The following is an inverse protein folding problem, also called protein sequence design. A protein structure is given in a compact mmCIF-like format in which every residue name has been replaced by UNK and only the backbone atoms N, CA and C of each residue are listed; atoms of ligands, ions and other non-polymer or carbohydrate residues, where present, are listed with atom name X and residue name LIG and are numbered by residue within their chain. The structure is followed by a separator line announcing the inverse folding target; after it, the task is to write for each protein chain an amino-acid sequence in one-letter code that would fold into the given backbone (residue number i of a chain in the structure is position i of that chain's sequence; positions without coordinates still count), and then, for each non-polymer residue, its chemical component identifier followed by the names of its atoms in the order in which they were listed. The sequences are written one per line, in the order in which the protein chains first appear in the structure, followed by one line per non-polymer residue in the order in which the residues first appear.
data_IF_094632390052
#
_entry.id   IF_094632390052
#
_cell.length_a   1.000
_cell.length_b   1.000
_cell.length_c   1.000
_cell.angle_alpha   90.00
_cell.angle_beta   90.00
_cell.angle_gamma   90.00
#
_symmetry.space_group_name_H-M   'P 1'
#
loop_
_entity.id
_entity.type
_entity.pdbx_description
1 polymer ?
#
# COMPACT_ATOMS: atom_id res chain seq x y z
N UNK A 1 14.69 -37.67 -36.94
CA UNK A 1 13.91 -36.21 -38.86
C UNK A 1 14.39 -35.00 -38.30
N UNK A 2 14.79 -34.37 -39.30
CA UNK A 2 14.63 -32.75 -38.80
C UNK A 2 13.53 -31.97 -39.66
N UNK A 3 12.55 -31.35 -38.77
CA UNK A 3 11.79 -30.46 -39.06
C UNK A 3 12.37 -29.26 -38.99
N UNK A 4 12.31 -28.37 -40.00
CA UNK A 4 12.63 -27.07 -40.04
C UNK A 4 11.22 -26.45 -40.38
N UNK A 5 10.98 -25.48 -39.32
CA UNK A 5 10.06 -24.30 -39.91
C UNK A 5 10.89 -23.03 -40.55
N UNK A 6 10.80 -22.98 -42.23
CA UNK A 6 11.31 -22.01 -42.57
C UNK A 6 10.42 -20.70 -42.39
N UNK A 7 10.99 -19.40 -42.21
CA UNK A 7 10.03 -18.31 -42.05
C UNK A 7 10.50 -17.64 -42.64
N UNK A 8 9.85 -17.75 -43.72
CA UNK A 8 9.40 -16.66 -45.21
C UNK A 8 8.07 -16.61 -45.43
N UNK A 9 7.73 -15.26 -46.29
CA UNK A 9 6.58 -14.32 -46.79
C UNK A 9 5.88 -13.39 -45.72
N UNK A 10 6.19 -12.10 -46.10
CA UNK A 10 5.58 -10.94 -45.68
C UNK A 10 4.40 -10.91 -45.45
N UNK A 11 3.24 -11.37 -44.82
CA UNK A 11 2.09 -11.43 -45.04
C UNK A 11 1.47 -10.44 -43.65
N UNK A 12 0.98 -9.51 -43.41
CA UNK A 12 -0.05 -9.48 -42.23
C UNK A 12 -0.98 -10.19 -42.21
N UNK A 13 -1.54 -11.03 -40.80
CA UNK A 13 -2.67 -11.24 -40.45
C UNK A 13 -3.88 -10.41 -40.58
N UNK A 14 -5.01 -10.86 -41.79
CA UNK A 14 -6.37 -10.25 -41.54
C UNK A 14 -7.20 -10.71 -40.17
N UNK A 15 -7.27 -9.48 -39.53
CA UNK A 15 -7.74 -10.09 -38.12
C UNK A 15 -9.09 -10.40 -38.55
N UNK A 16 -9.79 -11.67 -38.64
CA UNK A 16 -11.25 -12.18 -38.81
C UNK A 16 -12.03 -12.18 -37.26
N UNK A 17 -12.45 -11.14 -36.91
CA UNK A 17 -12.91 -10.61 -35.97
C UNK A 17 -13.78 -11.17 -35.06
N UNK A 18 -14.51 -12.28 -36.01
CA UNK A 18 -15.36 -13.09 -35.55
C UNK A 18 -15.66 -14.58 -34.94
N UNK A 19 -14.07 -15.02 -34.55
CA UNK A 19 -13.97 -16.17 -33.92
C UNK A 19 -13.76 -15.34 -32.44
N UNK A 20 -14.70 -15.73 -31.34
CA UNK A 20 -14.29 -15.46 -29.77
C UNK A 20 -13.22 -16.84 -29.13
N UNK A 21 -11.58 -15.84 -28.96
CA UNK A 21 -11.06 -16.58 -28.62
C UNK A 21 -10.94 -16.91 -27.18
N UNK A 22 -10.74 -17.71 -27.10
CA UNK A 22 -11.23 -18.24 -25.41
C UNK A 22 -10.40 -18.17 -24.74
N UNK A 23 -10.42 -17.81 -23.07
CA UNK A 23 -9.26 -17.57 -22.12
C UNK A 23 -7.71 -17.82 -22.04
N UNK A 24 -7.22 -19.21 -22.45
CA UNK A 24 -6.14 -18.82 -22.53
C UNK A 24 -5.29 -18.82 -23.94
N UNK A 25 -5.70 -18.65 -24.92
CA UNK A 25 -5.59 -18.29 -26.29
C UNK A 25 -5.70 -16.66 -26.35
N UNK A 26 -6.41 -15.55 -25.49
CA UNK A 26 -6.46 -15.12 -25.05
C UNK A 26 -4.71 -14.43 -24.21
N UNK A 27 -4.53 -14.82 -23.46
CA UNK A 27 -3.29 -15.09 -22.89
C UNK A 27 -2.10 -15.38 -23.01
N UNK A 28 -2.28 -16.67 -24.32
CA UNK A 28 -1.11 -16.58 -25.21
C UNK A 28 -0.59 -15.43 -25.87
N UNK A 29 -2.08 -14.52 -26.41
CA UNK A 29 -1.74 -13.66 -27.40
C UNK A 29 -1.28 -12.55 -26.70
N UNK A 30 -1.76 -12.59 -25.76
CA UNK A 30 -1.22 -10.97 -24.49
C UNK A 30 -0.03 -11.11 -24.55
N UNK A 31 0.62 -12.59 -23.89
CA UNK A 31 2.32 -12.95 -23.86
C UNK A 31 2.98 -12.36 -24.73
N UNK A 32 2.56 -12.61 -26.05
CA UNK A 32 3.01 -12.79 -27.15
C UNK A 32 3.24 -11.16 -28.06
N UNK A 33 2.19 -10.82 -27.55
CA UNK A 33 2.14 -9.12 -28.22
C UNK A 33 2.90 -8.11 -27.26
N UNK A 34 2.89 -8.45 -26.19
CA UNK A 34 3.99 -7.98 -25.07
C UNK A 34 4.97 -8.23 -25.00
N UNK A 35 5.72 -9.40 -25.56
CA UNK A 35 7.42 -10.24 -26.39
C UNK A 35 7.35 -8.98 -27.57
N UNK A 36 6.37 -9.29 -28.30
CA UNK A 36 7.16 -8.42 -29.29
C UNK A 36 7.43 -6.95 -28.89
N UNK A 37 6.09 -6.49 -28.37
CA UNK A 37 6.44 -4.68 -27.95
C UNK A 37 7.79 -4.70 -27.13
N UNK A 38 8.16 -5.66 -26.17
CA UNK A 38 9.30 -5.26 -25.78
C UNK A 38 10.70 -5.70 -26.56
N UNK A 39 10.74 -6.46 -27.66
CA UNK A 39 11.17 -6.87 -28.70
C UNK A 39 11.52 -5.55 -29.76
N UNK A 40 10.70 -5.26 -29.89
CA UNK A 40 10.61 -3.78 -30.71
C UNK A 40 11.53 -2.55 -30.06
N UNK A 41 10.90 -1.97 -28.76
CA UNK A 41 11.19 -1.40 -27.91
C UNK A 41 12.79 -1.29 -27.65
N UNK A 42 13.14 -2.53 -27.10
CA UNK A 42 14.99 -2.71 -26.51
C UNK A 42 16.01 -3.27 -27.48
N UNK A 43 15.52 -2.97 -28.71
CA UNK A 43 16.38 -3.08 -29.88
C UNK A 43 17.14 -2.69 -30.38
N UNK A 44 17.03 -1.02 -29.66
CA UNK A 44 18.02 0.10 -30.68
C UNK A 44 18.82 1.11 -30.20
N UNK A 45 19.06 0.13 -28.64
CA UNK A 45 19.95 0.42 -27.89
C UNK A 45 21.11 -0.45 -27.11
N UNK A 46 22.05 -0.51 -27.52
CA UNK A 46 23.57 -1.70 -27.84
C UNK A 46 22.96 -2.85 -26.70
N UNK A 47 24.15 -3.69 -27.66
CA UNK A 47 24.00 -4.73 -26.47
C UNK A 47 24.15 -5.24 -25.18
N UNK A 48 23.38 -6.29 -24.39
CA UNK A 48 23.47 -6.64 -23.22
C UNK A 48 24.92 -6.74 -22.56
N UNK A 49 25.59 -6.73 -21.44
CA UNK A 49 26.98 -6.28 -20.87
C UNK A 49 26.57 -8.29 -20.63
N UNK A 50 27.72 -9.37 -21.18
CA UNK A 50 27.71 -10.20 -20.30
C UNK A 50 28.53 -10.20 -19.38
N UNK A 51 27.31 -10.21 -18.14
CA UNK A 51 27.81 -10.35 -17.19
C UNK A 51 28.06 -12.04 -16.52
N UNK A 52 29.65 -12.35 -16.64
CA UNK A 52 30.41 -13.12 -16.36
C UNK A 52 30.34 -13.21 -15.16
N UNK A 53 29.70 -13.06 -13.69
CA UNK A 53 29.26 -13.01 -12.44
C UNK A 53 29.87 -14.41 -11.87
N UNK A 54 31.02 -14.64 -11.36
CA UNK A 54 31.29 -15.74 -10.14
C UNK A 54 30.62 -16.03 -9.23
N UNK A 55 29.29 -16.65 -9.16
CA UNK A 55 28.10 -16.50 -7.97
C UNK A 55 29.32 -16.69 -6.82
N UNK A 56 29.55 -15.45 -5.47
CA UNK A 56 29.97 -15.73 -4.52
C UNK A 56 28.70 -16.28 -3.28
N UNK A 57 29.07 -17.60 -2.90
CA UNK A 57 28.09 -18.00 -2.38
C UNK A 57 27.65 -16.83 -0.86
N UNK A 58 26.39 -16.84 -0.22
CA UNK A 58 26.29 -16.20 0.39
C UNK A 58 27.27 -16.43 2.17
N UNK A 59 27.57 -17.33 2.01
CA UNK A 59 28.60 -18.00 2.68
C UNK A 59 29.93 -17.22 2.82
N UNK A 60 30.67 -17.15 1.51
CA UNK A 60 32.04 -16.68 1.20
C UNK A 60 31.97 -14.89 1.19
N UNK A 61 30.24 -14.30 1.12
CA UNK A 61 30.39 -12.77 1.64
C UNK A 61 30.10 -12.90 2.93
N UNK A 62 29.96 -13.63 3.89
CA UNK A 62 29.59 -13.27 5.52
C UNK A 62 31.09 -14.04 6.07
N UNK A 63 31.83 -14.51 5.69
CA UNK A 63 33.13 -15.37 5.30
C UNK A 63 34.09 -13.77 5.44
N UNK A 64 34.19 -12.89 4.24
CA UNK A 64 35.03 -12.37 3.70
C UNK A 64 34.70 -10.92 5.06
N UNK A 65 33.38 -10.77 5.12
CA UNK A 65 33.35 -9.84 6.09
C UNK A 65 33.92 -10.38 7.95
N UNK A 66 33.71 -11.00 8.31
CA UNK A 66 34.40 -11.51 9.07
C UNK A 66 35.92 -11.71 9.31
N UNK A 67 36.44 -11.75 8.33
CA UNK A 67 38.08 -11.70 8.15
C UNK A 67 38.30 -10.32 8.17
N UNK A 68 37.14 -9.25 7.71
CA UNK A 68 37.99 -8.02 7.52
C UNK A 68 37.23 -7.27 8.75
N UNK A 69 36.34 -7.73 9.50
CA UNK A 69 36.33 -7.49 10.98
C UNK A 69 37.54 -7.46 11.75
N UNK A 70 37.54 -8.73 11.16
CA UNK A 70 38.98 -9.56 12.46
C UNK A 70 40.50 -8.50 12.35
N UNK A 71 40.64 -8.38 11.09
CA UNK A 71 41.56 -7.34 10.69
C UNK A 71 41.50 -5.77 11.41
N UNK A 72 40.23 -5.47 11.00
CA UNK A 72 39.93 -4.18 11.75
C UNK A 72 39.83 -4.16 13.41
N UNK A 73 39.31 -5.19 14.15
CA UNK A 73 39.32 -5.08 15.67
C UNK A 73 41.37 -5.03 15.82
N UNK A 74 41.88 -6.17 15.15
CA UNK A 74 43.43 -6.08 15.94
C UNK A 74 43.50 -4.88 15.48
N UNK A 75 43.49 -3.89 13.94
CA UNK A 75 44.39 -2.91 14.29
C UNK A 75 43.49 -1.92 15.27
N UNK A 76 42.38 -2.13 15.88
CA UNK A 76 41.79 -1.38 17.19
C UNK A 76 42.83 -1.89 18.23
N UNK A 77 43.07 -2.84 18.57
CA UNK A 77 43.89 -3.42 19.51
C UNK A 77 45.50 -2.85 19.51
N UNK A 78 45.97 -3.20 18.25
CA UNK A 78 47.26 -2.30 18.15
C UNK A 78 47.63 -1.16 18.31
N UNK A 79 46.57 -0.66 18.40
CA UNK A 79 46.44 0.98 18.26
C UNK A 79 46.16 1.06 20.44
N UNK A 80 45.64 0.36 20.63
CA UNK A 80 45.17 0.47 22.16
C UNK A 80 46.31 -0.07 23.01
N UNK A 81 47.14 -0.87 22.29
CA UNK A 81 48.21 -1.83 23.15
C UNK A 81 49.48 -0.65 23.35
N UNK A 82 49.47 0.25 22.19
CA UNK A 82 50.76 1.44 22.14
C UNK A 82 50.86 1.61 23.65
N UNK A 83 51.86 1.21 24.32
CA UNK A 83 52.26 1.92 25.95
C UNK A 83 52.17 3.29 26.01
N UNK A 84 51.64 4.52 26.08
CA UNK A 84 51.97 5.97 26.43
C UNK A 84 50.52 6.34 26.03
N UNK A 85 50.41 7.63 25.66
CA UNK A 85 49.73 8.88 25.60
C UNK A 85 48.97 8.52 23.91
N UNK A 86 47.61 8.67 23.56
CA UNK A 86 47.53 8.24 22.14
C UNK A 86 47.45 9.19 21.14
N UNK A 87 47.96 9.23 20.55
CA UNK A 87 48.51 10.55 19.63
C UNK A 87 46.99 10.81 18.99
N UNK A 88 46.81 12.12 18.64
CA UNK A 88 45.81 12.66 18.15
C UNK A 88 45.90 12.11 16.30
N UNK A 89 46.96 11.71 15.63
CA UNK A 89 46.80 10.74 15.15
C UNK A 89 45.77 9.00 14.84
N UNK A 90 46.15 8.78 15.82
CA UNK A 90 45.67 7.75 16.73
C UNK A 90 44.65 7.52 17.11
N UNK A 91 44.24 8.63 17.74
CA UNK A 91 43.03 8.67 18.33
C UNK A 91 41.55 8.84 17.40
N UNK A 92 42.00 9.62 16.22
CA UNK A 92 41.75 9.81 15.16
C UNK A 92 41.20 8.31 13.79
N UNK A 93 42.80 8.05 13.90
CA UNK A 93 42.39 6.44 13.31
C UNK A 93 41.24 5.28 13.85
N UNK A 94 41.42 5.26 15.21
CA UNK A 94 41.13 4.53 16.30
C UNK A 94 39.29 4.72 15.81
N UNK A 95 38.93 6.24 15.85
CA UNK A 95 37.61 6.66 15.40
C UNK A 95 36.98 6.04 14.03
N UNK A 96 38.10 6.36 13.18
CA UNK A 96 37.69 5.70 11.76
C UNK A 96 37.70 4.34 12.05
N UNK A 97 38.25 3.07 12.33
CA UNK A 97 38.11 1.81 12.53
C UNK A 97 37.02 1.59 13.11
N UNK A 98 36.85 2.07 14.48
CA UNK A 98 35.59 1.66 15.26
C UNK A 98 34.33 2.49 14.36
N UNK A 99 34.28 3.30 13.30
CA UNK A 99 33.39 3.49 12.51
C UNK A 99 33.05 2.78 11.27
N UNK A 100 34.13 2.39 10.79
CA UNK A 100 34.34 0.84 9.81
C UNK A 100 33.90 -0.64 10.64
N UNK A 101 34.08 -0.72 11.81
CA UNK A 101 33.72 -1.91 12.75
C UNK A 101 32.24 -1.62 12.65
N UNK A 102 31.49 -0.84 13.47
CA UNK A 102 30.25 -0.55 12.79
C UNK A 102 29.83 -0.76 11.72
N UNK A 103 30.29 -0.71 10.64
CA UNK A 103 29.67 -0.27 9.38
C UNK A 103 29.44 -2.17 8.81
N UNK A 104 30.71 -2.52 9.52
CA UNK A 104 31.04 -4.00 9.02
C UNK A 104 29.74 -5.04 9.77
N UNK A 105 29.58 -4.63 11.16
CA UNK A 105 28.36 -5.21 11.76
C UNK A 105 27.35 -5.19 11.51
N UNK A 106 26.63 -3.91 10.71
CA UNK A 106 25.86 -3.52 10.10
C UNK A 106 25.76 -4.27 8.92
N UNK A 107 26.45 -4.74 7.95
CA UNK A 107 26.82 -5.12 6.72
C UNK A 107 26.24 -6.65 6.68
N UNK A 108 27.00 -7.13 7.87
CA UNK A 108 27.14 -8.89 8.29
C UNK A 108 25.33 -9.14 8.92
N UNK A 109 24.94 -8.03 9.56
CA UNK A 109 23.39 -8.29 10.46
C UNK A 109 22.24 -8.00 9.08
N UNK A 110 22.82 -7.44 8.26
CA UNK A 110 21.94 -7.33 6.96
C UNK A 110 22.00 -8.62 5.79
N UNK A 111 23.12 -9.44 5.85
CA UNK A 111 23.46 -10.41 5.37
C UNK A 111 22.98 -11.66 6.64
N UNK A 112 23.41 -12.24 7.63
CA UNK A 112 22.76 -12.77 8.67
C UNK A 112 21.02 -12.94 8.19
N UNK A 113 20.44 -12.21 8.51
CA UNK A 113 19.03 -11.79 9.08
C UNK A 113 18.08 -11.03 8.25
N UNK A 114 18.66 -12.00 7.17
CA UNK A 114 17.32 -11.44 5.82
C UNK A 114 16.68 -10.90 5.78
N UNK A 115 16.99 -9.41 5.75
CA UNK A 115 16.11 -8.10 6.03
C UNK A 115 15.37 -8.10 4.47
N UNK A 116 13.51 -8.78 4.00
CA UNK A 116 13.51 -9.59 3.38
C UNK A 116 12.77 -7.67 2.66
N UNK A 117 13.78 -8.18 0.99
CA UNK A 117 13.17 -7.56 0.42
C UNK A 117 12.92 -5.82 -0.12
N UNK A 118 12.90 -5.08 1.01
CA UNK A 118 11.49 -3.87 1.41
C UNK A 118 12.76 -2.35 0.94
N UNK A 119 13.98 -2.67 1.43
CA UNK A 119 14.51 -1.68 0.73
C UNK A 119 14.72 -1.30 -0.60
N UNK A 120 14.97 -1.97 -1.24
CA UNK A 120 15.09 -2.00 -2.59
C UNK A 120 13.48 -1.37 -3.25
N UNK A 121 12.62 -2.17 -3.24
CA UNK A 121 11.10 -2.16 -3.40
C UNK A 121 10.86 -0.41 -2.60
N UNK A 122 11.02 0.17 -1.45
CA UNK A 122 11.34 1.31 -1.41
C UNK A 122 12.14 2.48 -1.91
N UNK A 123 13.09 2.16 -2.90
CA UNK A 123 13.78 2.61 -3.64
C UNK A 123 13.41 3.39 -5.17
N UNK A 124 12.33 1.87 -5.39
CA UNK A 124 11.48 1.76 -6.93
C UNK A 124 10.41 2.85 -6.47
N UNK A 125 9.58 3.08 -4.97
CA UNK A 125 8.33 3.89 -4.87
C UNK A 125 9.00 5.17 -4.18
N UNK A 126 10.35 5.34 -4.07
CA UNK A 126 10.18 6.49 -3.08
C UNK A 126 10.59 7.66 -4.00
N UNK A 127 9.68 7.88 -5.29
CA UNK A 127 9.97 9.07 -6.38
C UNK A 127 8.20 9.67 -6.21
N UNK A 128 7.88 10.66 -5.35
CA UNK A 128 6.45 10.75 -4.80
C UNK A 128 6.39 12.05 -5.36
N UNK A 129 6.39 12.64 -6.85
CA UNK A 129 6.58 13.95 -7.19
C UNK A 129 6.07 13.85 -9.18
N UNK A 130 6.60 12.69 -9.22
CA UNK A 130 6.12 12.46 -10.96
C UNK A 130 4.72 11.63 -10.82
N UNK A 131 4.68 10.62 -9.59
CA UNK A 131 3.45 9.63 -9.88
C UNK A 131 2.23 9.42 -9.35
N UNK A 132 2.12 11.18 -8.74
CA UNK A 132 1.36 11.18 -8.08
C UNK A 132 -0.02 12.21 -8.86
N UNK A 133 0.28 13.11 -9.86
CA UNK A 133 -0.34 13.24 -11.22
C UNK A 133 -1.25 11.88 -11.92
N UNK A 134 -0.18 11.09 -12.57
CA UNK A 134 -0.44 9.76 -12.75
C UNK A 134 -1.72 8.92 -12.29
N UNK A 135 -1.26 8.70 -10.71
CA UNK A 135 -2.29 7.83 -10.18
C UNK A 135 -3.96 8.64 -9.73
N UNK A 136 -3.58 10.10 -9.66
CA UNK A 136 -5.00 10.88 -9.62
C UNK A 136 -5.55 10.55 -10.43
N UNK A 137 -5.08 10.97 -11.90
CA UNK A 137 -5.63 11.20 -13.15
C UNK A 137 -6.29 9.12 -13.28
N UNK A 138 -5.48 8.41 -13.14
CA UNK A 138 -6.06 6.80 -12.60
C UNK A 138 -7.17 6.99 -11.84
N UNK A 139 -6.73 7.22 -10.94
CA UNK A 139 -7.78 7.44 -9.98
C UNK A 139 -9.16 7.82 -10.12
N UNK A 140 -9.28 9.10 -10.60
CA UNK A 140 -10.30 10.08 -11.56
C UNK A 140 -11.12 8.98 -12.55
N UNK A 141 -10.07 8.59 -13.46
CA UNK A 141 -10.03 8.03 -14.53
C UNK A 141 -11.93 6.55 -13.72
N UNK A 142 -10.60 5.63 -13.03
CA UNK A 142 -11.29 4.65 -12.74
C UNK A 142 -12.92 5.12 -11.76
N UNK A 143 -12.49 6.00 -10.91
CA UNK A 143 -14.00 6.21 -10.18
C UNK A 143 -15.03 6.90 -11.20
N UNK A 144 -14.38 7.61 -12.15
CA UNK A 144 -15.36 8.08 -13.29
C UNK A 144 -16.49 6.85 -14.29
N UNK A 145 -15.45 5.90 -14.44
CA UNK A 145 -16.47 4.67 -14.77
C UNK A 145 -16.50 3.91 -13.62
N UNK A 146 -16.55 4.04 -12.52
CA UNK A 146 -17.12 3.15 -11.32
C UNK A 146 -18.53 3.97 -10.94
N UNK A 147 -18.57 5.46 -11.37
CA UNK A 147 -19.71 6.20 -11.26
C UNK A 147 -20.40 5.98 -12.71
N UNK A 148 -19.95 5.85 -13.52
CA UNK A 148 -20.71 5.25 -15.18
C UNK A 148 -21.47 3.95 -14.97
N UNK A 149 -20.72 2.95 -14.37
CA UNK A 149 -21.44 1.83 -14.23
C UNK A 149 -22.16 1.73 -13.04
N UNK A 150 -22.14 2.62 -12.09
CA UNK A 150 -23.28 2.59 -10.84
C UNK A 150 -24.18 2.78 -11.58
N UNK A 151 -24.49 4.18 -12.45
CA UNK A 151 -25.84 4.63 -12.75
C UNK A 151 -26.29 3.56 -13.96
N UNK A 152 -25.53 3.33 -15.03
CA UNK A 152 -26.11 1.81 -15.77
C UNK A 152 -26.71 0.90 -14.97
N UNK A 153 -26.47 0.10 -14.08
CA UNK A 153 -26.43 -0.48 -12.92
C UNK A 153 -28.16 -0.24 -12.01
N UNK A 154 -27.97 0.92 -11.92
CA UNK A 154 -28.72 1.77 -11.51
C UNK A 154 -30.23 1.87 -12.29
N UNK A 155 -29.85 2.17 -13.74
CA UNK A 155 -31.10 2.67 -14.62
C UNK A 155 -31.40 1.13 -15.19
N UNK A 156 -30.82 0.08 -15.20
CA UNK A 156 -30.94 -1.07 -15.90
C UNK A 156 -32.36 -1.74 -14.22
N UNK A 157 -31.67 -1.43 -13.71
CA UNK A 157 -32.72 -1.96 -11.50
C UNK A 157 -33.63 -0.88 -12.37
N UNK A 158 -33.61 0.41 -12.35
CA UNK A 158 -34.78 1.14 -12.28
C UNK A 158 -35.78 0.19 -13.94
N UNK A 159 -35.18 -0.25 -15.10
CA UNK A 159 -36.02 -1.09 -15.71
C UNK A 159 -36.70 -1.60 -15.62
N UNK A 160 -36.12 -2.84 -14.76
CA UNK A 160 -36.36 -4.18 -14.41
C UNK A 160 -37.29 -4.33 -13.13
N UNK A 161 -37.47 -3.35 -11.89
CA UNK A 161 -38.50 -2.58 -11.53
C UNK A 161 -39.48 -2.24 -12.34
N UNK A 162 -39.48 -1.41 -13.37
CA UNK A 162 -40.87 -1.24 -14.30
C UNK A 162 -41.47 -1.95 -14.66
N UNK A 163 -40.20 -2.84 -15.14
CA UNK A 163 -41.00 -4.20 -16.18
C UNK A 163 -41.69 -5.18 -15.47
N UNK A 164 -41.09 -5.75 -13.68
CA UNK A 164 -41.79 -5.83 -12.96
C UNK A 164 -43.01 -5.52 -12.37
N UNK A 165 -43.48 -4.27 -12.47
CA UNK A 165 -44.63 -3.23 -11.78
C UNK A 165 -45.62 -3.48 -12.71
N UNK A 166 -45.42 -3.38 -14.19
CA UNK A 166 -46.07 -3.47 -14.93
C UNK A 166 -46.47 -5.07 -15.19
N UNK A 167 -45.30 -6.19 -15.07
CA UNK A 167 -45.82 -7.45 -14.97
C UNK A 167 -47.19 -7.86 -14.01
N UNK A 168 -46.93 -7.23 -12.97
CA UNK A 168 -47.36 -7.63 -11.90
C UNK A 168 -48.82 -6.56 -12.18
N UNK A 169 -48.96 -6.04 -12.45
CA UNK A 169 -50.62 -4.60 -12.66
C UNK A 169 -50.66 -5.44 -13.84
N UNK A 170 -50.08 -6.36 -14.89
CA UNK A 170 -50.99 -6.84 -16.29
C UNK A 170 -51.56 -8.35 -15.35
N UNK A 171 -50.69 -8.85 -14.08
CA UNK A 171 -51.27 -10.19 -14.39
C UNK A 171 -52.06 -9.72 -13.07
N UNK A 172 -52.22 -9.19 -11.75
CA UNK A 172 -52.94 -8.78 -10.79
C UNK A 172 -54.55 -8.03 -12.02
N UNK A 173 -54.31 -6.96 -12.46
CA UNK A 173 -55.75 -7.05 -13.67
C UNK A 173 -56.11 -8.19 -14.40
N UNK A 174 -55.51 -8.61 -14.70
CA UNK A 174 -56.06 -9.95 -15.24
C UNK A 174 -56.73 -11.25 -13.87
N UNK A 175 -55.74 -11.06 -13.12
CA UNK A 175 -56.47 -11.91 -11.57
C UNK A 175 -57.90 -11.31 -11.00
N UNK A 176 -57.97 -9.81 -11.60
CA UNK A 176 -58.92 -9.03 -10.83
C UNK A 176 -60.31 -9.78 -12.27
N UNK A 177 -59.78 -9.21 -13.58
CA UNK A 177 -61.19 -9.43 -14.52
C UNK A 177 -61.49 -11.16 -14.46
N UNK A 178 -60.70 -11.78 -13.89
CA UNK A 178 -60.91 -13.19 -13.83
C UNK A 178 -61.78 -13.55 -12.68
N UNK A 179 -61.19 -12.84 -11.12
CA UNK A 179 -62.03 -12.59 -10.08
C UNK A 179 -63.64 -12.20 -10.03
N UNK A 180 -64.76 -12.58 -10.19
CA UNK A 180 -66.01 -12.07 -10.43
C UNK A 180 -66.37 -11.98 -8.66
N UNK A 181 -66.31 -10.51 -8.02
CA UNK A 181 -66.26 -10.39 -6.65
C UNK A 181 -66.85 -8.89 -7.01
N UNK A 182 -68.04 -8.76 -5.98
CA UNK A 182 -68.91 -7.71 -5.50
C UNK A 182 -68.16 -6.67 -4.62
N UNK A 183 -68.24 -5.53 -4.36
CA UNK A 183 -67.51 -4.73 -4.03
C UNK A 183 -68.59 -5.26 -2.55
N UNK A 184 -67.80 -4.62 -1.27
CA UNK A 184 -68.00 -4.40 0.11
C UNK A 184 -67.35 -3.02 0.47
N UNK A 185 -67.77 -2.60 1.14
CA UNK A 185 -67.20 -1.24 1.99
C UNK A 185 -66.02 -1.22 2.49
N UNK A 186 -64.97 -0.51 2.78
CA UNK A 186 -65.12 1.17 3.34
C UNK A 186 -65.00 0.50 4.68
N UNK A 187 -63.52 1.38 5.24
CA UNK A 187 -63.66 1.68 5.88
C UNK A 187 -61.23 1.52 6.75
N UNK A 188 -60.86 3.15 6.28
CA UNK A 188 -59.41 3.15 7.51
C UNK A 188 -59.57 4.72 7.68
N UNK A 189 -59.10 5.29 8.91
CA UNK A 189 -59.57 6.30 9.07
C UNK A 189 -57.55 7.48 8.78
N UNK A 190 -57.74 8.35 9.12
CA UNK A 190 -56.64 9.43 8.19
C UNK A 190 -55.82 9.49 9.43
N UNK A 191 -54.23 10.11 9.34
CA UNK A 191 -53.68 10.29 10.43
C UNK A 191 -52.49 11.26 9.75
N UNK A 192 -52.44 12.63 10.63
CA UNK A 192 -51.61 13.98 9.82
C UNK A 192 -51.06 14.41 11.03
N UNK A 193 -49.99 14.85 9.94
CA UNK A 193 -48.59 14.63 10.75
C UNK A 193 -48.52 16.48 11.20
N UNK A 194 -47.59 16.39 12.51
CA UNK A 194 -47.46 17.81 13.22
C UNK A 194 -45.88 17.85 13.12
N UNK A 195 -45.50 18.88 12.57
CA UNK A 195 -44.07 19.53 12.64
C UNK A 195 -43.53 20.20 13.87
N UNK A 196 -42.27 20.46 13.88
CA UNK A 196 -41.14 20.95 15.33
C UNK A 196 -40.19 21.89 14.77
N UNK A 197 -40.47 23.33 15.02
CA UNK A 197 -38.96 24.16 14.68
C UNK A 197 -38.76 24.74 16.00
N UNK A 198 -36.76 24.82 15.68
CA UNK A 198 -35.89 24.60 16.61
C UNK A 198 -36.09 27.07 17.39
N UNK A 199 -35.76 26.63 18.62
CA UNK A 199 -34.90 28.45 18.50
C UNK A 199 -33.55 28.69 19.45
N UNK A 200 -33.03 29.78 19.19
CA UNK A 200 -31.50 29.65 19.83
C UNK A 200 -32.01 31.32 19.75
N UNK A 201 -30.93 31.56 20.88
CA UNK A 201 -30.66 33.18 20.96
C UNK A 201 -28.80 33.32 21.55
N UNK A 202 -28.91 34.38 21.02
CA UNK A 202 -27.27 35.16 20.94
C UNK A 202 -26.25 35.19 21.80
N UNK A 203 -25.51 36.03 21.33
CA UNK A 203 -23.92 36.60 21.63
C UNK A 203 -23.90 37.41 22.45
N UNK A 204 -22.72 38.43 23.35
CA UNK A 204 -22.43 39.73 23.69
C UNK A 204 -21.58 39.69 23.77
N UNK A 205 -20.74 40.61 23.58
CA UNK A 205 -19.25 40.86 23.54
C UNK A 205 -19.12 42.29 24.63
N UNK A 206 -17.96 42.64 25.75
CA UNK A 206 -17.72 43.81 26.03
C UNK A 206 -16.33 43.94 26.13
N UNK A 207 -15.76 45.62 25.96
CA UNK A 207 -14.40 45.92 26.04
C UNK A 207 -14.23 47.52 26.41
N UNK A 208 -13.29 47.79 27.16
CA UNK A 208 -13.11 49.01 27.86
C UNK A 208 -11.30 49.23 28.09
N UNK A 209 -11.01 50.33 27.58
CA UNK A 209 -9.44 50.92 27.69
C UNK A 209 -8.98 51.93 28.87
N UNK A 210 -8.53 52.46 29.38
CA UNK A 210 -7.15 52.58 29.22
C UNK A 210 -6.02 53.11 30.80
N UNK A 211 -4.86 53.30 30.51
CA UNK A 211 -3.76 53.32 31.48
C UNK A 211 -3.60 54.75 32.03
N UNK A 212 -2.54 54.74 33.28
CA UNK A 212 -2.36 56.31 34.20
C UNK A 212 -0.89 56.47 34.33
N UNK A 213 -0.42 57.80 34.50
CA UNK A 213 0.14 59.03 34.34
C UNK A 213 0.93 58.99 35.66
N UNK A 214 2.66 59.40 34.91
CA UNK A 214 3.65 59.54 36.50
C UNK A 214 4.01 60.68 35.96
N UNK A 215 4.19 62.24 37.92
CA UNK A 215 4.81 63.24 37.32
C UNK A 215 6.26 63.67 37.88
N UNK A 216 7.10 64.34 37.25
CA UNK A 216 8.33 64.19 38.03
C UNK A 216 8.82 65.48 38.40
N UNK A 217 10.72 65.46 38.78
CA UNK A 217 11.46 66.87 39.19
C UNK A 217 11.06 67.99 40.43
N UNK A 218 12.02 67.94 41.10
CA UNK A 218 12.70 69.43 41.94
C UNK A 218 13.83 69.24 41.78
N UNK A 219 14.46 70.11 41.18
CA UNK A 219 16.28 70.29 41.56
C UNK A 219 16.07 71.47 42.79
N UNK A 220 17.35 71.33 43.39
CA UNK A 220 17.71 72.81 44.44
C UNK A 220 18.88 72.92 44.66
N UNK A 221 19.32 74.32 44.50
CA UNK A 221 20.66 74.45 44.41
C UNK A 221 20.87 75.25 44.83
N UNK A 222 22.29 75.08 45.65
CA UNK A 222 23.08 75.72 47.10
C UNK A 222 24.05 76.08 46.07
N UNK A 223 24.74 77.23 46.89
CA UNK A 223 26.22 78.02 46.29
C UNK A 223 27.07 77.65 48.31
N UNK A 224 28.83 77.68 47.36
CA UNK A 224 29.54 77.26 47.99
C UNK A 224 30.43 78.52 48.54
N UNK A 225 30.87 79.12 49.71
CA UNK A 225 31.96 80.43 50.14
C UNK A 225 33.31 79.25 50.35
N UNK A 226 34.03 80.52 49.43
CA UNK A 226 35.26 80.04 49.18
C UNK A 226 36.45 80.87 50.22
N UNK A 227 37.61 79.91 50.64
CA UNK A 227 38.97 79.74 51.28
C UNK A 227 39.96 79.40 51.18
N UNK A 228 41.43 80.27 50.84
CA UNK A 228 41.99 80.05 49.93
C UNK A 228 43.27 79.99 50.65
N UNK A 229 44.02 78.84 50.58
CA UNK A 229 45.54 78.36 50.81
C UNK A 229 46.24 77.01 50.07
N UNK A 230 47.48 76.40 50.40
CA UNK A 230 48.35 76.85 48.92
C UNK A 230 47.88 75.63 47.67
N UNK A 231 47.52 76.38 46.78
CA UNK A 231 46.86 75.52 45.77
C UNK A 231 47.37 74.59 44.73
N UNK A 232 49.01 73.93 44.93
CA UNK A 232 49.60 73.04 44.29
C UNK A 232 49.31 71.88 44.57
N UNK A 233 49.42 71.37 45.63
CA UNK A 233 49.60 70.03 45.92
C UNK A 233 48.05 69.24 46.29
N UNK A 234 46.91 70.22 46.54
CA UNK A 234 46.10 70.05 46.52
C UNK A 234 45.01 69.61 45.07
N UNK A 235 45.74 70.89 43.86
CA UNK A 235 45.01 70.48 42.92
C UNK A 235 45.64 69.19 41.87
N UNK A 236 46.96 68.39 42.02
CA UNK A 236 47.17 67.42 41.78
C UNK A 236 46.60 66.10 42.34
N UNK A 237 46.34 66.07 43.84
CA UNK A 237 45.70 65.13 44.06
C UNK A 237 43.60 65.26 43.66
N UNK A 238 43.32 66.30 43.41
CA UNK A 238 41.56 66.76 42.96
C UNK A 238 42.23 66.11 41.59
N UNK A 239 42.92 66.70 40.66
CA UNK A 239 43.46 65.59 39.06
C UNK A 239 43.47 64.27 39.52
N UNK A 240 44.27 63.97 40.12
CA UNK A 240 44.13 62.09 40.46
C UNK A 240 42.65 61.89 40.86
N UNK A 241 42.24 62.17 41.58
CA UNK A 241 41.07 61.74 41.99
C UNK A 241 39.46 62.12 40.68
N UNK A 242 39.63 63.17 40.04
CA UNK A 242 39.04 63.21 38.70
C UNK A 242 39.38 62.01 37.65
N UNK A 243 40.57 61.78 37.25
CA UNK A 243 41.32 60.24 36.39
C UNK A 243 40.68 59.14 37.06
N UNK A 244 40.56 59.19 38.68
CA UNK A 244 40.26 57.74 39.23
C UNK A 244 38.54 57.87 38.69
N UNK A 245 37.96 58.67 38.93
CA UNK A 245 36.56 59.18 39.24
C UNK A 245 36.28 58.84 37.32
N UNK A 246 36.66 59.23 36.44
CA UNK A 246 36.26 59.52 35.18
C UNK A 246 36.64 57.67 34.82
N UNK A 247 37.70 56.85 35.09
CA UNK A 247 38.19 55.50 34.98
C UNK A 247 36.73 54.35 36.06
N UNK A 248 36.59 55.45 36.77
CA UNK A 248 35.18 54.35 37.59
C UNK A 248 33.54 54.30 36.58
N UNK A 249 33.41 55.58 35.98
CA UNK A 249 32.58 55.94 35.30
C UNK A 249 32.04 54.89 34.26
N UNK A 250 33.73 55.26 33.38
CA UNK A 250 33.90 53.87 32.21
C UNK A 250 34.47 52.55 32.78
N UNK A 251 34.05 52.17 33.65
CA UNK A 251 33.37 51.39 34.21
C UNK A 251 32.33 50.47 34.72
N UNK A 252 31.83 51.61 35.17
CA UNK A 252 29.72 51.47 35.33
C UNK A 252 29.47 51.63 33.36
N UNK A 253 30.01 52.04 32.53
CA UNK A 253 29.52 52.39 31.05
C UNK A 253 29.12 50.94 30.55
N UNK A 254 30.37 50.20 30.86
CA UNK A 254 30.91 48.76 30.62
C UNK A 254 30.39 48.07 31.35
N UNK A 255 29.85 48.31 32.68
CA UNK A 255 28.86 47.27 33.75
C UNK A 255 27.34 47.12 32.50
N UNK A 256 26.82 48.66 32.25
CA UNK A 256 25.58 48.74 31.63
C UNK A 256 25.77 47.91 30.34
N UNK A 257 26.53 47.94 29.94
CA UNK A 257 26.90 47.74 28.20
C UNK A 257 27.13 46.11 28.36
N UNK A 258 27.48 45.61 29.62
CA UNK A 258 27.15 44.45 30.46
C UNK A 258 26.12 43.45 30.36
N UNK A 259 25.42 44.10 31.40
CA UNK A 259 23.95 44.01 32.03
C UNK A 259 23.02 43.88 30.81
N UNK A 260 22.94 44.93 29.64
CA UNK A 260 21.95 45.09 28.52
C UNK A 260 22.31 43.25 27.78
N UNK A 261 23.27 43.06 27.72
CA UNK A 261 23.87 41.87 26.78
C UNK A 261 23.25 40.52 27.62
N UNK A 262 23.46 40.45 28.76
CA UNK A 262 22.43 39.84 29.79
C UNK A 262 21.78 39.33 29.77
N UNK A 263 20.77 40.37 29.93
CA UNK A 263 19.25 41.18 29.44
C UNK A 263 19.17 40.25 27.48
N UNK A 264 19.52 40.52 26.92
CA UNK A 264 19.28 39.96 25.64
C UNK A 264 19.68 38.61 25.58
N UNK A 265 20.82 37.96 26.08
CA UNK A 265 21.20 36.79 25.88
C UNK A 265 19.92 35.79 26.64
N UNK A 266 19.25 36.18 27.84
CA UNK A 266 18.43 35.82 29.18
C UNK A 266 17.14 35.64 28.14
N UNK A 267 16.60 36.78 27.40
CA UNK A 267 14.93 36.76 26.34
C UNK A 267 15.41 35.87 25.52
N UNK A 268 16.76 35.65 24.72
CA UNK A 268 16.93 34.64 23.76
C UNK A 268 17.03 33.24 23.91
N UNK A 269 16.95 33.26 25.23
CA UNK A 269 17.12 32.02 25.79
C UNK A 269 15.69 31.52 26.26
N UNK A 270 15.15 32.31 26.89
CA UNK A 270 13.66 32.09 27.26
C UNK A 270 12.66 31.87 25.71
N UNK A 271 13.22 32.50 24.41
CA UNK A 271 12.47 32.07 23.07
C UNK A 271 12.94 30.83 22.51
N UNK A 272 14.11 30.66 22.80
CA UNK A 272 14.32 28.95 22.35
C UNK A 272 13.79 27.79 23.65
N UNK A 273 13.62 28.22 24.91
CA UNK A 273 13.13 27.26 25.66
C UNK A 273 11.72 26.95 25.14
N UNK A 274 10.86 28.01 24.66
CA UNK A 274 9.52 28.17 24.04
C UNK A 274 9.79 27.09 23.02
N UNK A 275 10.53 27.45 22.05
CA UNK A 275 10.74 27.12 20.60
C UNK A 275 10.76 25.32 20.90
N UNK A 276 11.87 24.92 21.91
CA UNK A 276 11.85 23.33 22.20
C UNK A 276 10.58 22.72 22.50
N UNK A 277 9.91 23.64 23.57
CA UNK A 277 8.62 22.86 24.25
C UNK A 277 7.75 23.04 23.01
N UNK A 278 7.24 23.85 22.07
CA UNK A 278 6.41 23.43 20.54
C UNK A 278 7.06 22.15 20.10
N UNK A 279 8.45 22.48 19.78
CA UNK A 279 8.73 21.18 19.05
C UNK A 279 8.81 19.79 19.69
N UNK A 280 8.80 20.11 20.95
CA UNK A 280 8.29 17.94 21.37
C UNK A 280 6.88 18.43 21.66
N UNK A 281 6.06 19.52 21.93
CA UNK A 281 4.54 19.10 21.62
C UNK A 281 4.59 18.37 20.11
N UNK A 282 5.25 19.17 19.18
CA UNK A 282 4.70 18.89 17.98
C UNK A 282 5.54 17.36 17.36
N UNK A 283 6.29 16.92 17.99
CA UNK A 283 7.40 15.58 18.00
C UNK A 283 5.80 14.57 18.35
N UNK A 284 5.65 15.04 19.61
CA UNK A 284 4.95 14.12 20.40
C UNK A 284 3.44 13.88 20.04
N UNK A 285 3.19 14.60 19.66
CA UNK A 285 1.71 14.67 18.48
C UNK A 285 1.64 13.83 17.12
N UNK A 286 2.84 14.13 16.76
CA UNK A 286 3.53 12.81 15.28
C UNK A 286 3.34 11.59 15.91
N UNK A 287 4.15 11.70 16.73
CA UNK A 287 4.54 10.13 17.48
C UNK A 287 2.83 9.26 17.58
N UNK A 288 1.46 9.83 18.23
CA UNK A 288 0.77 9.65 18.98
C UNK A 288 -0.12 9.28 17.52
N UNK A 289 0.00 10.22 16.16
CA UNK A 289 -0.82 9.66 14.93
C UNK A 289 -0.46 8.57 13.92
N UNK A 290 1.46 8.46 14.30
CA UNK A 290 1.77 7.46 13.55
C UNK A 290 1.38 6.01 14.44
N UNK A 291 1.40 5.83 15.62
CA UNK A 291 0.72 4.73 16.32
C UNK A 291 -0.55 4.73 16.11
N UNK A 292 -1.19 5.80 16.16
CA UNK A 292 -2.72 5.58 15.26
C UNK A 292 -2.67 4.57 14.07
N UNK A 293 -2.28 5.11 13.50
CA UNK A 293 -2.13 4.70 11.91
C UNK A 293 -1.26 3.24 12.07
N UNK A 294 -0.28 3.26 12.70
CA UNK A 294 0.12 1.64 12.80
C UNK A 294 -0.81 0.54 13.31
N UNK A 295 -1.67 1.02 13.97
CA UNK A 295 -2.97 0.36 14.89
C UNK A 295 -4.22 0.02 13.89
N UNK A 296 -4.35 1.25 13.01
CA UNK A 296 -5.17 0.72 12.31
C UNK A 296 -4.64 0.11 11.51
N UNK A 297 -3.39 0.21 10.59
CA UNK A 297 -2.70 -0.98 9.47
C UNK A 297 -2.86 -2.22 9.98
N UNK A 298 -2.32 -2.52 11.62
CA UNK A 298 -2.58 -3.34 12.18
C UNK A 298 -3.75 -4.09 11.64
N UNK A 299 -5.00 -3.61 12.50
CA UNK A 299 -6.53 -4.13 12.24
C UNK A 299 -6.82 -4.68 10.29
N UNK A 300 -6.29 -3.59 9.94
CA UNK A 300 -6.42 -4.09 7.90
C UNK A 300 -5.93 -5.30 7.83
N UNK A 301 -4.10 -5.52 8.19
CA UNK A 301 -3.99 -6.25 7.74
C UNK A 301 -4.49 -7.82 8.04
N UNK A 302 -5.15 -7.92 9.76
CA UNK A 302 -5.36 -8.54 10.32
C UNK A 302 -7.22 -9.49 9.89
N UNK A 303 -7.97 -8.28 9.30
CA UNK A 303 -8.85 -8.60 8.31
C UNK A 303 -8.57 -8.95 7.41
N UNK A 304 -7.68 -8.65 6.70
CA UNK A 304 -7.09 -9.19 4.93
C UNK A 304 -6.50 -10.96 5.65
N UNK A 305 -5.83 -11.02 6.42
CA UNK A 305 -5.91 -11.98 6.84
C UNK A 305 -6.40 -13.32 6.67
N UNK A 306 -7.65 -12.59 7.58
CA UNK A 306 -9.28 -13.40 8.00
C UNK A 306 -9.56 -13.87 6.58
N UNK A 307 -10.22 -13.16 6.06
CA UNK A 307 -10.40 -13.15 4.47
C UNK A 307 -10.05 -13.94 3.52
N UNK A 308 -8.11 -14.10 3.40
CA UNK A 308 -7.20 -15.21 2.59
C UNK A 308 -7.87 -16.98 3.09
N UNK A 309 -7.56 -16.29 4.41
CA UNK A 309 -7.65 -17.94 5.59
C UNK A 309 -9.54 -18.32 4.60
N UNK A 310 -10.24 -17.33 5.14
CA UNK A 310 -11.74 -18.01 4.25
C UNK A 310 -11.60 -18.50 3.15
N UNK A 311 -11.29 -18.06 1.81
CA UNK A 311 -10.77 -17.94 0.19
C UNK A 311 -10.43 -19.10 0.34
N UNK A 312 -8.93 -19.51 1.11
CA UNK A 312 -8.62 -20.42 1.21
C UNK A 312 -9.37 -22.06 1.51
N UNK A 313 -9.82 -22.01 2.77
CA UNK A 313 -11.46 -23.02 3.04
C UNK A 313 -11.71 -23.26 1.74
N UNK A 314 -12.66 -22.18 1.64
CA UNK A 314 -13.27 -22.29 0.16
C UNK A 314 -12.75 -22.87 -1.29
N UNK A 315 -11.61 -22.56 -1.12
CA UNK A 315 -10.52 -23.09 -2.41
C UNK A 315 -10.14 -24.72 -2.13
N UNK A 316 -10.03 -25.30 -1.04
CA UNK A 316 -10.00 -26.63 -0.45
C UNK A 316 -11.52 -27.15 -0.92
N UNK A 317 -12.12 -26.27 -0.27
CA UNK A 317 -13.49 -27.33 -0.27
C UNK A 317 -14.29 -27.65 -1.98
N UNK A 318 -13.50 -26.73 -2.71
CA UNK A 318 -14.01 -26.96 -4.27
C UNK A 318 -13.20 -27.82 -4.97
N UNK A 319 -11.76 -27.80 -4.43
CA UNK A 319 -11.06 -28.62 -4.97
C UNK A 319 -10.80 -30.20 -4.76
N UNK A 320 -11.45 -30.63 -3.41
CA UNK A 320 -12.09 -31.66 -3.19
C UNK A 320 -13.47 -32.12 -3.96
N UNK A 321 -14.60 -31.70 -4.16
CA UNK A 321 -15.94 -30.99 -4.90
C UNK A 321 -15.76 -31.50 -6.15
N UNK A 322 -14.38 -30.92 -6.66
CA UNK A 322 -13.67 -31.12 -8.51
C UNK A 322 -13.12 -32.69 -8.36
N UNK A 323 -12.68 -33.18 -6.74
CA UNK A 323 -12.23 -34.84 -7.19
C UNK A 323 -13.24 -35.49 -6.97
N UNK A 324 -13.94 -35.26 -6.09
CA UNK A 324 -15.42 -36.16 -6.35
C UNK A 324 -16.26 -36.10 -7.69
N UNK A 325 -16.26 -35.39 -8.10
CA UNK A 325 -17.14 -35.57 -9.69
C UNK A 325 -15.81 -35.74 -10.70
N UNK A 326 -14.48 -36.14 -10.34
CA UNK A 326 -13.97 -36.42 -11.67
C UNK A 326 -13.75 -38.17 -11.32
N UNK A 327 -14.07 -38.44 -10.45
CA UNK A 327 -14.04 -39.87 -9.99
C UNK A 327 -15.45 -40.60 -10.25
N UNK A 328 -16.52 -39.91 -9.50
CA UNK A 328 -18.47 -39.83 -10.44
C UNK A 328 -18.08 -40.34 -12.05
N UNK A 329 -17.39 -39.50 -12.51
CA UNK A 329 -16.79 -39.31 -13.91
C UNK A 329 -16.25 -40.35 -14.30
N UNK A 330 -15.42 -41.10 -13.66
CA UNK A 330 -14.76 -42.07 -13.86
C UNK A 330 -15.12 -43.50 -13.78
N UNK A 331 -16.08 -43.62 -12.95
CA UNK A 331 -17.04 -44.63 -12.31
C UNK A 331 -18.42 -44.79 -14.19
N UNK A 332 -18.63 -43.50 -14.08
CA UNK A 332 -19.78 -43.09 -14.87
C UNK A 332 -18.87 -44.24 -16.52
N UNK A 333 -18.00 -43.24 -16.82
CA UNK A 333 -16.84 -43.95 -18.10
C UNK A 333 -17.12 -45.05 -18.05
N UNK A 334 -16.85 -46.16 -16.93
CA UNK A 334 -16.50 -47.53 -16.66
C UNK A 334 -17.61 -47.98 -16.67
N UNK A 335 -18.69 -47.78 -16.29
CA UNK A 335 -20.19 -48.24 -16.64
C UNK A 335 -20.51 -48.42 -17.85
N UNK A 336 -20.42 -47.33 -18.35
CA UNK A 336 -20.70 -47.17 -20.21
C UNK A 336 -20.16 -48.56 -20.73
N UNK A 337 -18.47 -48.35 -20.35
CA UNK A 337 -17.73 -49.60 -21.21
C UNK A 337 -18.48 -50.90 -20.43
N UNK A 338 -18.57 -51.09 -19.84
CA UNK A 338 -19.10 -52.28 -19.41
C UNK A 338 -20.74 -52.63 -20.19
N UNK A 339 -21.69 -51.36 -20.34
CA UNK A 339 -23.30 -51.86 -21.04
C UNK A 339 -22.41 -52.00 -22.81
N UNK A 340 -21.44 -51.13 -23.13
CA UNK A 340 -21.09 -51.46 -24.82
C UNK A 340 -20.23 -52.60 -24.70
N UNK A 341 -20.17 -53.48 -23.34
CA UNK A 341 -19.77 -54.74 -23.81
C UNK A 341 -20.39 -55.68 -23.86
N UNK A 342 -21.99 -55.30 -23.24
CA UNK A 342 -22.71 -56.07 -22.91
C UNK A 342 -23.91 -55.76 -24.40
N UNK A 343 -24.00 -54.78 -24.86
CA UNK A 343 -24.64 -54.70 -25.89
C UNK A 343 -24.23 -55.69 -27.14
N UNK A 344 -22.93 -55.21 -27.41
CA UNK A 344 -22.03 -55.94 -28.21
C UNK A 344 -22.18 -57.74 -28.66
N UNK A 345 -22.13 -58.23 -27.43
CA UNK A 345 -22.81 -59.54 -26.57
C UNK A 345 -23.78 -59.87 -27.12
N UNK A 346 -24.92 -58.55 -27.17
CA UNK A 346 -26.49 -58.94 -27.46
C UNK A 346 -26.67 -58.74 -28.71
N UNK A 347 -25.72 -58.19 -29.46
CA UNK A 347 -25.52 -57.85 -31.09
C UNK A 347 -25.32 -59.37 -31.54
N UNK A 348 -24.08 -59.72 -31.36
CA UNK A 348 -23.52 -61.20 -31.76
C UNK A 348 -24.95 -62.24 -31.24
N UNK A 349 -25.23 -62.16 -29.86
CA UNK A 349 -26.65 -63.54 -29.50
C UNK A 349 -27.59 -63.35 -30.54
N UNK A 350 -28.36 -61.82 -30.98
CA UNK A 350 -29.15 -61.92 -31.52
C UNK A 350 -29.22 -62.24 -33.37
N UNK A 351 -27.81 -62.17 -33.97
CA UNK A 351 -27.03 -62.35 -35.07
C UNK A 351 -27.64 -63.96 -35.30
N UNK A 352 -26.58 -64.85 -33.94
CA UNK A 352 -27.00 -66.49 -34.38
C UNK A 352 -28.26 -66.92 -34.03
N UNK A 353 -29.09 -66.13 -33.32
CA UNK A 353 -30.65 -66.53 -33.31
C UNK A 353 -31.28 -66.37 -34.69
N UNK A 354 -30.59 -65.02 -35.39
CA UNK A 354 -31.43 -65.29 -36.63
C UNK A 354 -30.97 -65.93 -37.86
N UNK A 355 -29.77 -66.04 -37.73
CA UNK A 355 -29.11 -67.14 -38.69
C UNK A 355 -29.55 -68.77 -38.25
N UNK A 356 -29.99 -68.46 -36.50
CA UNK A 356 -30.85 -69.96 -36.74
C UNK A 356 -32.31 -70.25 -37.40
N UNK A 357 -32.76 -68.64 -36.86
CA UNK A 357 -34.15 -69.19 -37.65
C UNK A 357 -34.33 -68.72 -38.88
N UNK A 358 -33.35 -68.50 -39.76
CA UNK A 358 -33.27 -68.09 -41.49
C UNK A 358 -33.18 -69.88 -41.67
N UNK A 359 -31.80 -70.56 -41.17
CA UNK A 359 -31.79 -72.32 -41.21
C UNK A 359 -32.91 -73.27 -40.76
N UNK A 360 -33.62 -72.84 -39.72
CA UNK A 360 -35.36 -72.97 -39.27
C UNK A 360 -36.33 -73.08 -40.50
N UNK A 361 -36.82 -71.58 -41.11
CA UNK A 361 -37.08 -71.62 -41.85
C UNK A 361 -37.05 -72.14 -43.80
N UNK A 362 -35.72 -72.19 -43.82
CA UNK A 362 -35.41 -73.01 -45.09
C UNK A 362 -35.48 -74.68 -45.18
N UNK A 363 -35.42 -74.83 -43.75
CA UNK A 363 -35.74 -76.23 -43.57
C UNK A 363 -37.19 -76.51 -43.49
N UNK A 364 -38.00 -75.64 -43.00
CA UNK A 364 -39.65 -75.66 -43.19
C UNK A 364 -40.01 -75.70 -44.48
N UNK A 365 -39.52 -74.56 -45.20
CA UNK A 365 -39.89 -74.67 -47.19
C UNK A 365 -39.58 -75.60 -47.84
N UNK A 366 -38.66 -76.59 -47.34
CA UNK A 366 -38.08 -77.68 -48.19
C UNK A 366 -38.86 -78.94 -47.59
N UNK A 367 -39.32 -78.69 -46.27
CA UNK A 367 -40.56 -79.98 -45.94
C UNK A 367 -41.87 -79.64 -45.89
N UNK A 368 -42.42 -78.31 -46.27
CA UNK A 368 -43.92 -78.08 -46.13
C UNK A 368 -44.29 -79.16 -47.02
N UNK A 369 -44.20 -78.43 -48.61
CA UNK A 369 -44.31 -79.52 -49.70
C UNK A 369 -44.33 -80.87 -49.19
N UNK A 370 -43.71 -81.96 -48.83
CA UNK A 370 -43.85 -82.76 -48.83
C UNK A 370 -45.11 -83.31 -47.56
N UNK A 371 -45.17 -82.62 -47.02
CA UNK A 371 -46.65 -82.48 -45.64
C UNK A 371 -47.62 -82.46 -46.12
N UNK A 372 -47.64 -81.30 -46.99
CA UNK A 372 -49.19 -80.80 -48.01
C UNK A 372 -49.20 -81.86 -48.99
N UNK A 373 -48.53 -83.00 -49.36
CA UNK A 373 -48.77 -84.15 -49.74
C UNK A 373 -49.17 -85.27 -49.35
N UNK A 374 -49.54 -85.22 -48.20
CA UNK A 374 -50.10 -85.95 -46.86
C UNK A 374 -51.38 -85.97 -46.16
N UNK A 375 -52.17 -85.01 -47.05
CA UNK A 375 -53.57 -84.90 -47.06
C UNK A 375 -54.56 -84.96 -48.04
#
# INVERSE_FOLDING_TARGET
MKNKYDITGASRPRWNKNKVLGKENRAVLIKNSMLNVFRVAFRKSNPYPRFTASVSTKAQEIEAINKNMELTKNKIADIRNKNGELSIKDTRNLHIYNKHLLKMKKMKAKRENNFVRFEKIKRIFAKPYEAEQSISNVLESVNAKLNENVNENKDITKQVTNELEKSLGEQVTNELNNANLTPVGEDMPNIENEAYEPIVPPINEEKVEAPTNVPPVKEEKVEAPTNVHPVKDEKEEVQNAIAKINQLVEKAEKVDGLEAKVNELTNSLAERDKLIEKLQQEKDNAIKEMQAKENDWRIQIESVRKQLDEITAKFDKLDNEKKNVEQELANANLRNKELEERNNNLIQNNHYLTERYDKLNTFYESVAPVLNRTK
#
